data_IF_147371340254
#
_entry.id   IF_147371340254
#
_cell.length_a   1.000
_cell.length_b   1.000
_cell.length_c   1.000
_cell.angle_alpha   90.00
_cell.angle_beta   90.00
_cell.angle_gamma   90.00
#
_symmetry.space_group_name_H-M   'P 1'
#
loop_
_entity.id
_entity.type
_entity.pdbx_description
1 polymer ?
#
# COMPACT_ATOMS: atom_id res chain seq x y z
N UNK A 1 -19.36 -40.82 6.07
CA UNK A 1 -18.00 -41.06 5.41
C UNK A 1 -17.02 -40.11 5.27
N UNK A 2 -16.04 -40.47 6.26
CA UNK A 2 -14.58 -39.24 6.80
C UNK A 2 -15.03 -37.69 6.25
N UNK A 3 -14.96 -37.08 7.34
CA UNK A 3 -15.03 -36.08 7.86
C UNK A 3 -13.51 -35.81 7.67
N UNK A 4 -12.88 -35.31 6.44
CA UNK A 4 -11.25 -34.92 6.43
C UNK A 4 -11.48 -33.66 6.98
N UNK A 5 -10.85 -33.86 8.25
CA UNK A 5 -10.19 -32.93 9.36
C UNK A 5 -9.31 -31.86 8.14
N UNK A 6 -9.51 -30.84 8.01
CA UNK A 6 -8.66 -29.68 7.15
C UNK A 6 -7.27 -29.60 7.86
N UNK A 7 -5.90 -29.50 7.81
CA UNK A 7 -4.92 -29.12 8.44
C UNK A 7 -4.38 -28.02 8.39
N UNK A 8 -3.98 -27.24 9.21
CA UNK A 8 -3.17 -26.50 9.21
C UNK A 8 -1.66 -25.89 7.69
N UNK A 9 -1.76 -25.44 7.06
CA UNK A 9 -1.19 -25.33 6.14
C UNK A 9 0.37 -25.16 6.80
N UNK A 10 0.44 -24.43 7.68
CA UNK A 10 2.07 -23.95 8.22
C UNK A 10 2.48 -25.30 9.32
N UNK A 11 1.64 -25.63 10.20
CA UNK A 11 2.27 -26.71 11.67
C UNK A 11 1.64 -27.82 11.45
N UNK A 12 1.01 -28.38 10.02
CA UNK A 12 -0.05 -29.28 10.12
C UNK A 12 -0.84 -29.65 11.25
N UNK A 13 -1.15 -28.90 12.30
CA UNK A 13 -2.61 -29.49 13.74
C UNK A 13 -3.58 -29.35 13.08
N UNK A 14 -4.55 -30.13 13.50
CA UNK A 14 -5.41 -30.26 12.93
C UNK A 14 -6.59 -28.88 13.22
N UNK A 15 -7.32 -28.45 11.88
CA UNK A 15 -8.26 -27.34 12.20
C UNK A 15 -9.59 -28.11 12.80
N UNK A 16 -10.16 -27.17 13.32
CA UNK A 16 -11.44 -27.37 14.31
C UNK A 16 -11.96 -25.99 14.66
N UNK A 17 -13.44 -26.26 15.10
CA UNK A 17 -13.80 -24.44 15.01
C UNK A 17 -13.01 -24.26 16.59
N UNK A 18 -12.03 -24.33 17.44
CA UNK A 18 -11.99 -23.55 18.25
C UNK A 18 -10.43 -22.97 18.39
N UNK A 19 -9.92 -23.44 17.22
CA UNK A 19 -8.91 -22.98 16.32
C UNK A 19 -8.91 -22.49 14.91
N UNK A 20 -9.60 -23.00 14.03
CA UNK A 20 -9.67 -22.06 12.71
C UNK A 20 -9.81 -20.51 12.68
N UNK A 21 -8.97 -20.12 11.71
CA UNK A 21 -8.43 -18.63 11.50
C UNK A 21 -9.33 -18.14 9.83
N UNK A 22 -9.72 -17.07 10.26
CA UNK A 22 -10.27 -16.83 8.96
C UNK A 22 -9.25 -15.96 8.19
N UNK A 23 -8.74 -16.98 6.76
CA UNK A 23 -7.48 -15.99 6.04
C UNK A 23 -7.94 -15.55 5.19
N UNK A 24 -7.40 -13.90 4.63
CA UNK A 24 -7.77 -13.33 3.14
C UNK A 24 -6.65 -14.28 2.69
N UNK A 25 -7.00 -14.70 1.64
CA UNK A 25 -5.86 -14.34 0.13
C UNK A 25 -5.36 -13.94 -0.45
N UNK A 26 -5.74 -12.32 -0.59
CA UNK A 26 -4.54 -11.89 -0.67
C UNK A 26 -4.68 -10.60 0.25
N UNK A 27 -4.34 -10.01 1.02
CA UNK A 27 -4.01 -9.77 2.28
C UNK A 27 -4.89 -8.19 2.35
N UNK A 28 -5.49 -8.34 3.51
CA UNK A 28 -6.21 -7.06 3.77
C UNK A 28 -5.33 -5.54 3.92
N UNK A 29 -3.83 -5.73 3.78
CA UNK A 29 -2.73 -4.35 4.43
C UNK A 29 -2.91 -3.50 2.69
N UNK A 30 -3.33 -4.79 1.53
CA UNK A 30 -3.24 -4.30 0.19
C UNK A 30 -4.64 -4.27 -0.52
N UNK A 31 -5.82 -4.70 0.23
CA UNK A 31 -6.82 -4.39 0.23
C UNK A 31 -7.28 -5.44 -0.28
N UNK A 32 -7.19 -6.86 -0.46
CA UNK A 32 -7.79 -8.00 -0.55
C UNK A 32 -8.85 -7.99 0.21
N UNK A 33 -9.89 -8.92 -0.25
CA UNK A 33 -11.35 -9.22 0.11
C UNK A 33 -11.67 -10.89 0.01
N UNK A 34 -10.74 -11.44 -1.09
CA UNK A 34 -11.54 -13.26 -0.83
C UNK A 34 -10.73 -13.63 0.57
N UNK A 35 -11.99 -14.42 1.28
CA UNK A 35 -11.70 -14.73 2.31
C UNK A 35 -11.46 -16.45 2.44
N UNK A 36 -10.68 -17.32 3.29
CA UNK A 36 -11.21 -18.71 3.36
C UNK A 36 -10.91 -19.23 4.88
N UNK A 37 -11.87 -20.51 5.09
CA UNK A 37 -11.37 -20.87 6.40
C UNK A 37 -10.68 -22.06 6.37
N UNK A 38 -10.33 -22.62 7.23
CA UNK A 38 -9.81 -24.65 7.35
C UNK A 38 -8.87 -24.58 6.73
N UNK A 39 -8.27 -23.28 6.10
CA UNK A 39 -6.62 -23.40 5.47
C UNK A 39 -5.30 -23.09 6.77
N UNK A 40 -5.42 -22.14 7.90
CA UNK A 40 -4.31 -21.83 8.08
C UNK A 40 -5.19 -21.93 10.10
N UNK A 41 -4.58 -22.15 11.14
CA UNK A 41 -5.29 -22.26 12.44
C UNK A 41 -4.47 -21.04 13.25
N UNK A 42 -5.63 -20.28 14.11
CA UNK A 42 -4.87 -18.63 14.54
C UNK A 42 -3.46 -18.55 15.12
N UNK A 43 -2.97 -19.62 15.90
CA UNK A 43 -2.05 -19.20 15.99
C UNK A 43 -0.42 -19.09 14.82
N UNK A 44 -1.00 -20.16 13.99
CA UNK A 44 -0.02 -19.86 12.83
C UNK A 44 -0.78 -18.33 11.89
N UNK A 45 -1.38 -17.97 11.74
CA UNK A 45 -2.14 -16.64 11.06
C UNK A 45 -1.44 -15.35 11.98
N UNK A 46 -1.65 -15.29 13.58
CA UNK A 46 -1.03 -14.62 14.23
C UNK A 46 0.12 -14.38 13.58
N UNK A 47 1.06 -15.41 13.61
CA UNK A 47 2.37 -15.65 13.53
C UNK A 47 3.03 -14.94 12.25
N UNK A 48 2.36 -15.32 11.27
CA UNK A 48 2.56 -15.05 9.70
C UNK A 48 2.26 -13.80 9.91
N UNK A 49 1.42 -13.04 10.35
CA UNK A 49 0.65 -11.62 10.36
C UNK A 49 1.87 -10.28 11.20
N UNK A 50 2.21 -11.16 11.78
CA UNK A 50 3.79 -10.30 12.53
C UNK A 50 5.14 -10.46 11.86
N UNK A 51 5.08 -11.57 10.62
CA UNK A 51 6.25 -11.69 10.36
C UNK A 51 6.55 -12.17 8.81
N UNK A 52 5.51 -12.54 7.71
CA UNK A 52 5.74 -13.03 6.41
C UNK A 52 5.20 -11.37 5.69
N UNK A 53 3.81 -11.44 6.68
CA UNK A 53 2.80 -10.28 5.96
C UNK A 53 3.03 -9.20 6.56
N UNK A 54 3.68 -8.63 7.86
CA UNK A 54 4.03 -7.19 8.35
C UNK A 54 5.18 -7.24 7.19
N UNK A 55 5.68 -7.98 6.75
CA UNK A 55 7.82 -7.66 6.04
C UNK A 55 6.83 -7.13 4.65
N UNK A 56 5.57 -7.84 3.97
CA UNK A 56 5.26 -7.71 3.05
C UNK A 56 4.08 -6.68 2.69
N UNK A 57 3.57 -6.25 3.97
CA UNK A 57 2.83 -5.29 3.85
C UNK A 57 3.49 -4.07 4.07
N UNK A 58 5.02 -4.10 5.09
CA UNK A 58 5.82 -2.63 5.06
C UNK A 58 6.28 -2.43 3.48
N UNK A 59 6.92 -3.23 2.74
CA UNK A 59 7.37 -3.26 1.50
C UNK A 59 6.30 -2.33 0.77
N UNK A 60 5.14 -2.83 0.58
CA UNK A 60 4.07 -2.59 -0.45
C UNK A 60 3.11 -1.55 0.28
N UNK A 61 3.53 -0.57 1.80
CA UNK A 61 2.90 0.39 2.29
C UNK A 61 2.99 1.47 1.30
N UNK A 62 4.23 2.11 0.53
CA UNK A 62 4.00 2.50 -0.37
C UNK A 62 3.06 3.23 -1.03
N UNK A 63 2.89 1.86 -1.52
CA UNK A 63 1.73 1.54 -3.39
C UNK A 63 0.62 1.73 -2.47
N UNK A 64 0.34 1.35 -1.27
CA UNK A 64 -1.22 1.81 -0.84
C UNK A 64 -1.56 3.22 -0.88
N UNK A 65 -0.22 3.98 -0.45
CA UNK A 65 -1.15 5.44 -0.53
C UNK A 65 -1.05 5.83 -1.71
N UNK A 66 0.02 5.33 -2.91
CA UNK A 66 0.32 6.08 -3.99
C UNK A 66 -1.26 5.60 -4.81
N UNK A 67 -1.62 4.59 -4.50
CA UNK A 67 -2.97 4.00 -5.48
C UNK A 67 -3.94 4.25 -4.63
N UNK A 68 -4.36 4.67 -3.45
CA UNK A 68 -5.33 5.26 -2.81
C UNK A 68 -5.84 3.80 -2.10
N UNK A 69 -5.57 2.74 -2.17
CA UNK A 69 -6.03 1.47 -1.60
C UNK A 69 -6.95 1.80 -0.36
N UNK A 70 -7.97 0.87 -0.95
CA UNK A 70 -8.96 0.61 0.45
C UNK A 70 -8.78 -0.74 1.24
N UNK A 71 -8.51 -0.82 2.00
CA UNK A 71 -8.60 -1.88 3.05
C UNK A 71 -10.04 -2.42 3.54
N UNK A 72 -10.75 -3.40 3.85
CA UNK A 72 -11.52 -3.98 4.55
C UNK A 72 -11.75 -3.62 6.35
N UNK A 73 -10.45 -3.32 6.39
CA UNK A 73 -10.27 -2.94 8.00
C UNK A 73 -9.21 -1.85 8.18
N UNK A 74 -9.02 -1.00 8.83
CA UNK A 74 -8.42 -0.12 9.29
C UNK A 74 -7.66 0.57 7.84
N UNK A 75 -7.07 1.29 7.75
CA UNK A 75 -6.24 2.26 6.90
C UNK A 75 -4.68 2.01 6.94
N UNK A 76 -3.86 2.24 6.09
CA UNK A 76 -2.15 1.70 5.45
C UNK A 76 -1.71 2.65 6.84
N UNK A 77 -0.47 2.08 7.30
CA UNK A 77 0.36 2.97 8.15
C UNK A 77 0.75 4.19 7.67
N UNK A 78 1.25 5.50 8.25
CA UNK A 78 1.68 6.68 7.41
C UNK A 78 2.88 6.01 7.05
N UNK A 79 3.66 6.34 5.56
CA UNK A 79 5.01 6.17 5.02
C UNK A 79 5.87 7.30 5.28
N UNK A 80 7.46 6.49 5.70
CA UNK A 80 8.19 7.91 5.53
C UNK A 80 8.69 7.96 4.02
N UNK A 81 8.78 8.79 3.57
CA UNK A 81 9.82 9.54 2.80
C UNK A 81 10.94 10.54 3.05
N UNK A 82 11.40 10.83 1.95
CA UNK A 82 12.53 11.45 1.85
C UNK A 82 12.86 12.26 0.54
N UNK A 83 12.63 13.63 0.59
CA UNK A 83 12.67 14.37 -0.53
C UNK A 83 14.40 14.67 -1.62
N UNK A 84 14.58 14.44 -2.50
CA UNK A 84 15.82 14.81 -2.78
C UNK A 84 16.31 16.54 -2.03
N UNK A 85 15.54 17.38 -1.59
CA UNK A 85 15.58 18.33 -0.87
C UNK A 85 15.84 18.15 0.02
N UNK A 86 16.13 16.95 0.95
CA UNK A 86 16.30 16.17 1.74
C UNK A 86 15.17 16.32 3.68
N UNK A 87 14.01 16.75 2.55
CA UNK A 87 12.58 16.50 3.74
C UNK A 87 12.38 15.28 4.10
N UNK A 88 12.21 15.50 5.55
CA UNK A 88 11.79 13.86 6.27
C UNK A 88 10.03 14.11 6.11
N UNK A 89 9.27 13.45 5.37
CA UNK A 89 7.88 13.45 5.81
C UNK A 89 7.36 12.49 5.77
N UNK A 90 5.58 12.08 5.92
CA UNK A 90 4.89 10.84 6.70
C UNK A 90 3.99 11.40 5.54
N UNK A 91 3.81 10.32 4.36
CA UNK A 91 2.80 10.68 3.69
C UNK A 91 1.43 10.02 4.58
N UNK A 92 0.39 10.53 4.62
CA UNK A 92 -0.68 10.20 5.45
C UNK A 92 -2.21 9.36 4.79
N UNK A 93 -2.14 8.77 5.40
CA UNK A 93 -3.52 7.96 4.69
C UNK A 93 -4.73 9.10 4.06
N UNK A 94 -4.92 8.82 3.13
CA UNK A 94 -6.19 9.71 2.23
C UNK A 94 -5.23 11.17 1.64
N UNK A 95 -3.81 11.01 1.63
CA UNK A 95 -3.09 12.22 0.58
C UNK A 95 -2.34 13.23 2.03
N UNK A 96 -1.57 14.04 1.36
CA UNK A 96 -0.87 14.77 2.28
C UNK A 96 -0.11 14.30 2.59
N UNK A 97 1.05 15.20 2.90
CA UNK A 97 1.77 15.02 4.47
C UNK A 97 2.30 15.92 5.81
N UNK A 98 2.83 14.82 6.34
CA UNK A 98 3.61 16.01 7.84
C UNK A 98 4.93 15.74 7.73
N UNK A 99 5.27 16.94 8.52
CA UNK A 99 6.49 16.84 8.71
C UNK A 99 7.21 15.06 9.75
N UNK A 100 7.86 14.59 9.20
CA UNK A 100 8.05 13.31 10.52
C UNK A 100 8.86 13.63 12.10
N UNK A 101 9.70 14.44 12.29
CA UNK A 101 10.32 15.39 12.95
C UNK A 101 9.98 16.54 13.52
N UNK A 102 9.26 17.05 14.62
CA UNK A 102 9.53 18.58 14.87
C UNK A 102 10.96 19.15 14.92
N UNK A 103 11.10 20.78 14.50
CA UNK A 103 11.85 21.42 14.48
C UNK A 103 12.17 22.21 15.85
N UNK A 104 13.53 22.37 16.02
CA UNK A 104 13.82 22.94 17.11
C UNK A 104 15.57 23.75 16.94
N UNK A 105 15.15 24.95 17.21
CA UNK A 105 16.69 25.51 16.66
C UNK A 105 16.83 26.66 17.52
N UNK A 106 17.47 27.02 18.36
CA UNK A 106 18.47 28.18 18.88
C UNK A 106 19.61 28.83 18.11
N UNK A 107 19.61 30.11 17.98
CA UNK A 107 20.08 30.64 17.19
C UNK A 107 20.48 31.70 18.06
N UNK A 108 22.07 32.22 18.59
CA UNK A 108 22.81 33.41 19.32
C UNK A 108 22.18 34.53 18.90
N UNK A 109 22.19 35.13 19.96
CA UNK A 109 21.77 37.04 19.52
C UNK A 109 22.73 37.49 20.76
N UNK A 110 22.70 38.93 20.40
CA UNK A 110 23.29 39.90 21.30
C UNK A 110 22.49 39.77 22.58
N UNK A 111 21.48 39.61 22.33
CA UNK A 111 21.05 39.62 23.99
C UNK A 111 20.15 38.44 24.13
N UNK A 112 20.97 37.52 24.13
CA UNK A 112 20.57 35.99 24.55
C UNK A 112 20.35 34.90 23.33
N UNK A 113 19.22 34.31 23.15
CA UNK A 113 18.69 33.33 22.40
C UNK A 113 17.52 33.42 21.23
N UNK A 114 17.76 32.99 20.28
CA UNK A 114 16.05 33.39 19.65
C UNK A 114 16.03 31.69 19.32
N UNK A 115 14.68 31.30 19.79
CA UNK A 115 14.09 29.54 19.63
C UNK A 115 13.28 29.85 18.52
N UNK A 116 13.81 29.17 17.35
CA UNK A 116 12.51 28.79 16.41
C UNK A 116 11.92 27.29 17.27
N UNK A 117 10.55 27.32 16.82
CA UNK A 117 10.15 25.60 17.17
C UNK A 117 8.87 25.51 15.81
N UNK A 118 9.23 24.08 14.87
CA UNK A 118 8.05 23.89 14.09
C UNK A 118 7.68 22.32 14.63
N UNK A 119 6.38 22.09 15.20
CA UNK A 119 5.89 21.18 14.99
C UNK A 119 4.38 20.38 14.66
N UNK A 120 4.23 19.26 14.56
CA UNK A 120 3.34 18.69 14.03
C UNK A 120 1.85 19.37 13.92
N UNK A 121 1.64 19.11 15.29
CA UNK A 121 0.66 19.64 15.98
C UNK A 121 0.33 20.62 17.33
N UNK A 122 -0.75 21.52 17.56
CA UNK A 122 -0.68 22.26 18.81
C UNK A 122 -0.09 21.64 20.14
N UNK A 123 -0.47 20.06 20.47
CA UNK A 123 -0.14 19.56 21.59
C UNK A 123 1.40 19.47 21.67
N UNK A 124 2.26 18.85 20.45
CA UNK A 124 3.45 18.49 20.44
C UNK A 124 4.34 19.94 20.41
N UNK A 125 4.18 20.80 20.00
CA UNK A 125 3.99 22.50 20.27
C UNK A 125 4.08 22.61 21.44
N UNK A 126 2.68 22.41 22.17
CA UNK A 126 3.05 22.91 23.84
C UNK A 126 3.87 22.42 24.62
N UNK A 127 4.19 20.80 23.99
CA UNK A 127 5.21 20.16 24.85
C UNK A 127 6.39 20.49 24.65
N UNK A 128 6.92 21.02 23.71
CA UNK A 128 8.16 21.48 23.43
C UNK A 128 8.37 22.74 24.38
N UNK A 129 7.20 23.84 24.25
CA UNK A 129 7.47 24.81 25.20
C UNK A 129 7.53 24.69 26.28
N UNK A 130 7.11 23.75 26.74
CA UNK A 130 7.06 23.07 28.08
C UNK A 130 8.60 22.90 28.37
N UNK A 131 9.40 21.64 28.03
CA UNK A 131 10.41 21.23 27.77
C UNK A 131 11.75 22.57 27.22
N UNK A 132 10.91 23.69 27.16
CA UNK A 132 11.49 24.66 26.82
C UNK A 132 12.22 25.98 27.72
N UNK A 133 10.86 26.04 28.64
CA UNK A 133 10.52 26.67 30.18
C UNK A 133 11.13 25.99 30.84
N UNK A 134 11.17 24.81 30.89
CA UNK A 134 12.26 24.45 32.31
C UNK A 134 13.28 24.58 32.25
N UNK A 135 14.43 24.95 31.24
CA UNK A 135 15.95 25.39 30.83
C UNK A 135 15.57 26.89 30.91
N UNK A 136 14.25 27.63 30.42
CA UNK A 136 14.38 29.10 30.53
C UNK A 136 12.95 29.16 31.63
N UNK A 137 13.37 29.59 32.18
CA UNK A 137 12.19 29.38 33.25
C UNK A 137 11.14 30.82 32.93
N UNK A 138 12.08 32.30 32.25
CA UNK A 138 10.97 33.36 31.59
C UNK A 138 10.26 32.93 30.79
N UNK A 139 10.43 32.04 29.58
CA UNK A 139 9.49 31.12 28.67
C UNK A 139 7.82 31.33 29.46
N UNK A 140 6.94 32.02 28.96
CA UNK A 140 5.64 31.47 29.20
C UNK A 140 5.05 30.95 28.00
N UNK A 141 4.65 29.60 27.97
CA UNK A 141 4.28 28.56 27.43
C UNK A 141 2.94 29.09 26.88
N UNK A 142 2.04 29.57 27.66
CA UNK A 142 0.48 29.94 26.98
C UNK A 142 0.99 31.20 26.38
N UNK A 143 1.45 32.47 26.62
CA UNK A 143 1.79 33.73 25.51
C UNK A 143 2.48 33.31 24.70
N UNK A 144 3.69 32.32 24.18
CA UNK A 144 4.11 32.28 23.19
C UNK A 144 3.60 30.87 22.28
N UNK A 145 2.39 30.24 22.65
CA UNK A 145 1.43 29.54 21.59
C UNK A 145 0.41 30.12 21.31
N UNK A 146 0.42 31.56 22.12
CA UNK A 146 -0.94 32.05 21.45
C UNK A 146 -0.41 32.91 20.35
N UNK A 147 0.30 32.74 20.21
CA UNK A 147 1.50 33.31 18.79
C UNK A 147 1.53 32.20 17.26
N UNK A 148 1.65 31.10 17.84
CA UNK A 148 1.54 30.19 17.14
C UNK A 148 0.55 30.04 15.90
N UNK A 149 1.29 29.96 14.58
CA UNK A 149 0.42 29.80 13.39
C UNK A 149 0.19 28.90 12.76
N UNK A 150 -0.23 28.07 12.14
CA UNK A 150 -0.60 27.26 11.40
C UNK A 150 -0.10 27.16 10.03
N UNK A 151 1.01 26.33 9.81
CA UNK A 151 1.92 26.78 8.35
C UNK A 151 1.61 25.50 7.21
N UNK A 152 1.12 25.98 5.71
CA UNK A 152 1.32 24.74 4.92
C UNK A 152 1.94 25.03 3.54
N UNK A 153 3.35 23.84 3.53
CA UNK A 153 4.04 24.06 2.43
C UNK A 153 4.03 23.37 1.66
N UNK A 154 4.69 23.18 0.51
CA UNK A 154 4.61 22.18 -0.11
C UNK A 154 5.80 21.14 -0.57
N UNK A 155 6.22 20.34 -0.58
CA UNK A 155 7.54 19.42 -0.29
C UNK A 155 8.40 20.22 -1.39
N UNK A 156 9.36 20.31 -0.77
CA UNK A 156 10.93 20.33 -1.95
C UNK A 156 11.15 19.63 -2.75
N UNK A 157 12.01 19.39 -4.30
CA UNK A 157 12.28 18.00 -5.10
C UNK A 157 11.32 17.33 -5.40
N UNK A 158 12.03 16.61 -5.69
CA UNK A 158 10.89 14.55 -5.73
C UNK A 158 10.91 13.62 -4.72
N UNK A 159 10.29 12.95 -4.48
CA UNK A 159 10.27 12.06 -3.32
C UNK A 159 11.55 11.23 -4.01
N UNK A 160 12.15 10.36 -2.98
CA UNK A 160 13.23 9.30 -3.79
C UNK A 160 12.41 8.32 -3.28
N UNK A 161 12.20 6.99 -3.63
CA UNK A 161 11.88 5.60 -3.13
C UNK A 161 12.92 4.62 -3.63
N UNK A 162 13.11 3.40 -2.94
CA UNK A 162 14.09 2.65 -2.79
C UNK A 162 12.80 1.61 -3.23
N UNK A 163 12.84 0.91 -3.61
CA UNK A 163 11.44 -0.12 -3.97
C UNK A 163 12.21 -1.32 -3.79
N UNK A 164 11.87 -2.20 -2.92
CA UNK A 164 12.22 -3.37 -2.49
C UNK A 164 11.36 -4.42 -2.61
N UNK A 165 11.14 -5.38 -3.41
CA UNK A 165 10.16 -6.42 -3.61
C UNK A 165 11.01 -7.63 -3.17
N UNK A 166 9.93 -8.52 -2.35
CA UNK A 166 10.24 -10.39 -1.84
C UNK A 166 11.11 -10.31 -0.42
N UNK A 167 11.72 -11.25 -1.27
CA UNK A 167 13.05 -11.65 0.20
C UNK A 167 12.43 -12.49 0.82
N UNK A 168 12.75 -13.64 1.82
CA UNK A 168 12.03 -14.91 2.17
C UNK A 168 11.03 -14.92 2.67
N UNK A 169 10.71 -14.05 4.15
CA UNK A 169 9.46 -13.05 4.33
C UNK A 169 8.46 -13.38 3.41
N UNK A 170 8.53 -11.82 2.90
CA UNK A 170 7.65 -11.25 1.89
C UNK A 170 7.31 -12.29 0.91
N UNK A 171 7.96 -13.18 0.19
CA UNK A 171 8.11 -14.55 -0.65
C UNK A 171 7.08 -15.61 0.10
N UNK A 172 7.17 -15.80 0.96
CA UNK A 172 6.71 -16.86 1.64
C UNK A 172 4.87 -15.94 2.14
N UNK A 173 4.47 -14.83 2.42
CA UNK A 173 3.49 -14.43 2.04
C UNK A 173 3.04 -14.29 0.54
N UNK A 174 3.46 -14.08 -0.52
CA UNK A 174 3.11 -14.22 -2.07
C UNK A 174 2.89 -15.66 -1.97
N UNK A 175 3.10 -16.87 -1.52
CA UNK A 175 3.45 -18.40 -1.75
C UNK A 175 2.49 -18.86 -0.76
N UNK A 176 2.19 -17.73 0.12
CA UNK A 176 0.63 -18.07 0.93
C UNK A 176 -0.16 -17.57 0.46
N UNK A 177 -0.53 -16.50 -0.31
CA UNK A 177 -1.25 -16.71 -1.57
C UNK A 177 -2.03 -17.21 -2.50
N UNK A 178 -0.90 -17.74 -2.89
CA UNK A 178 -1.24 -18.59 -4.16
C UNK A 178 -2.07 -20.32 -3.46
N UNK A 179 -1.11 -20.77 -2.08
CA UNK A 179 -1.83 -21.73 -1.82
C UNK A 179 -3.45 -21.39 -1.02
N UNK A 180 -3.52 -20.62 -0.47
CA UNK A 180 -4.63 -20.20 -0.21
C UNK A 180 -5.64 -19.70 -1.13
N UNK A 181 -5.76 -19.26 -2.25
CA UNK A 181 -6.05 -19.64 -3.77
C UNK A 181 -6.19 -20.87 -4.20
N UNK A 182 -5.47 -21.79 -4.31
CA UNK A 182 -5.60 -23.37 -4.25
C UNK A 182 -6.53 -23.88 -3.51
N UNK A 183 -5.96 -23.89 -2.58
CA UNK A 183 -7.41 -24.42 -1.09
C UNK A 183 -9.18 -23.74 -1.69
N UNK A 184 -9.00 -22.83 -2.00
CA UNK A 184 -10.00 -22.11 -1.98
C UNK A 184 -10.90 -22.65 -3.06
N UNK A 185 -9.89 -23.16 -4.44
CA UNK A 185 -10.11 -23.33 -5.59
C UNK A 185 -10.58 -25.02 -5.68
N UNK A 186 -11.00 -25.89 -4.33
CA UNK A 186 -10.80 -27.21 -3.85
C UNK A 186 -9.47 -27.82 -3.82
N UNK A 187 -8.61 -27.70 -3.78
CA UNK A 187 -7.19 -28.30 -4.43
C UNK A 187 -7.07 -28.86 -2.75
N UNK A 188 -6.83 -30.30 -2.44
CA UNK A 188 -6.27 -30.19 -1.02
C UNK A 188 -4.58 -29.81 -0.68
N UNK A 189 -4.39 -29.08 0.27
CA UNK A 189 -2.87 -28.65 0.73
C UNK A 189 -2.38 -29.81 0.34
N UNK A 190 -2.44 -31.44 0.58
CA UNK A 190 -1.11 -32.12 0.25
C UNK A 190 -0.92 -32.29 -0.88
N UNK A 191 -1.42 -31.56 -2.09
CA UNK A 191 -1.24 -31.51 -3.63
C UNK A 191 -0.77 -30.66 -3.59
N UNK A 192 0.13 -29.38 -2.68
CA UNK A 192 0.54 -28.03 -2.71
C UNK A 192 1.96 -28.49 -2.25
N UNK A 193 2.63 -29.49 -2.23
CA UNK A 193 3.48 -30.06 -1.70
C UNK A 193 5.12 -29.30 -1.85
N UNK A 194 5.58 -28.77 -2.53
CA UNK A 194 6.31 -27.86 -3.23
C UNK A 194 6.01 -26.04 -2.30
N UNK A 195 4.84 -25.96 -2.31
CA UNK A 195 4.69 -24.68 -1.85
C UNK A 195 4.28 -24.52 -0.14
N UNK A 196 3.95 -26.43 0.39
CA UNK A 196 3.86 -26.90 1.97
C UNK A 196 5.08 -26.61 2.43
N UNK A 197 6.20 -27.64 1.80
CA UNK A 197 7.60 -27.58 1.93
C UNK A 197 7.92 -25.98 2.28
N UNK A 198 7.81 -24.81 1.58
CA UNK A 198 8.59 -23.58 1.55
C UNK A 198 8.07 -22.78 2.85
N UNK A 199 6.68 -23.46 3.00
CA UNK A 199 6.00 -22.68 3.95
C UNK A 199 6.34 -23.31 5.71
N UNK A 200 6.64 -24.35 5.57
CA UNK A 200 7.01 -25.25 7.05
C UNK A 200 8.64 -24.86 6.66
N UNK A 201 9.01 -25.00 6.45
CA UNK A 201 10.73 -24.94 6.39
C UNK A 201 11.21 -23.32 6.19
N UNK A 202 11.68 -23.50 7.07
CA UNK A 202 12.75 -21.58 6.55
C UNK A 202 13.84 -22.08 6.25
N UNK A 203 14.29 -23.25 5.23
CA UNK A 203 15.36 -23.47 4.89
C UNK A 203 15.02 -23.74 3.45
N UNK A 204 14.10 -23.96 3.13
CA UNK A 204 13.78 -24.38 1.96
C UNK A 204 13.52 -23.38 0.87
N UNK A 205 14.10 -23.84 -0.56
CA UNK A 205 14.59 -23.13 -1.49
C UNK A 205 12.94 -22.25 -1.63
N UNK A 206 13.02 -21.20 -2.51
CA UNK A 206 11.91 -20.85 -3.07
C UNK A 206 10.61 -21.07 -3.98
N UNK A 207 10.04 -21.21 -3.88
CA UNK A 207 8.95 -21.79 -4.45
C UNK A 207 8.04 -20.74 -5.84
N UNK A 208 8.99 -19.73 -6.00
CA UNK A 208 8.31 -18.78 -6.57
C UNK A 208 9.58 -18.06 -7.71
N UNK A 209 9.06 -17.26 -8.46
CA UNK A 209 10.22 -16.24 -9.04
C UNK A 209 9.01 -15.43 -9.87
N UNK A 210 9.83 -14.08 -9.96
CA UNK A 210 9.51 -13.14 -10.79
C UNK A 210 9.21 -13.25 -12.60
N UNK A 211 8.07 -13.12 -12.92
CA UNK A 211 7.95 -12.92 -14.49
C UNK A 211 7.48 -11.79 -15.23
N UNK A 212 7.77 -11.35 -16.69
CA UNK A 212 7.52 -10.50 -17.41
C UNK A 212 7.77 -10.50 -18.66
N UNK A 213 7.99 -11.38 -19.27
CA UNK A 213 8.32 -12.45 -20.51
C UNK A 213 7.20 -11.24 -21.21
N UNK A 214 6.53 -11.62 -20.82
CA UNK A 214 4.96 -11.10 -21.55
C UNK A 214 3.68 -11.06 -20.18
N UNK A 215 2.76 -10.33 -20.74
CA UNK A 215 1.46 -10.10 -19.83
C UNK A 215 0.54 -11.84 -19.62
N UNK A 216 0.66 -12.51 -18.63
CA UNK A 216 -0.39 -13.25 -18.19
C UNK A 216 -1.83 -13.16 -18.52
N UNK A 217 -2.14 -12.03 -17.98
CA UNK A 217 -3.32 -11.47 -17.70
C UNK A 217 -4.16 -10.98 -18.59
N UNK A 218 -5.37 -11.43 -19.10
CA UNK A 218 -6.40 -10.84 -20.26
C UNK A 218 -7.19 -10.04 -19.77
N UNK A 219 -8.33 -9.62 -19.86
CA UNK A 219 -9.07 -8.61 -19.35
C UNK A 219 -9.31 -7.68 -18.17
N UNK A 220 -7.33 -7.10 -18.21
CA UNK A 220 -7.10 -6.03 -17.13
C UNK A 220 -7.46 -4.79 -17.60
N UNK A 221 -8.20 -4.12 -17.21
CA UNK A 221 -8.53 -2.35 -17.53
C UNK A 221 -7.49 -1.71 -17.54
N UNK A 222 -7.50 -0.58 -18.37
CA UNK A 222 -6.34 0.22 -18.91
C UNK A 222 -5.86 1.07 -17.37
N UNK A 223 -4.48 0.95 -16.99
CA UNK A 223 -4.44 2.20 -15.77
C UNK A 223 -4.98 1.94 -14.67
N UNK A 224 -5.67 0.70 -14.46
CA UNK A 224 -6.30 -0.33 -13.15
C UNK A 224 -5.19 -0.49 -12.22
N UNK A 225 -4.62 -0.44 -11.24
CA UNK A 225 -3.49 -1.26 -10.62
C UNK A 225 -4.07 -2.13 -10.07
N UNK A 226 -4.32 -3.37 -10.73
CA UNK A 226 -4.81 -4.90 -10.22
C UNK A 226 -4.45 -5.58 -8.99
N UNK A 227 -4.87 -5.95 -8.30
CA UNK A 227 -4.41 -7.22 -7.86
C UNK A 227 -5.44 -8.54 -8.68
N UNK A 228 -4.29 -9.65 -8.82
CA UNK A 228 -4.92 -10.44 -9.11
C UNK A 228 -4.13 -12.19 -9.05
N UNK A 229 -4.82 -13.33 -7.98
CA UNK A 229 -4.53 -14.41 -8.21
C UNK A 229 -5.09 -15.62 -8.94
N UNK A 230 -4.29 -16.25 -9.42
CA UNK A 230 -4.68 -17.58 -10.40
C UNK A 230 -4.08 -18.79 -10.07
N UNK A 231 -4.81 -19.85 -10.18
CA UNK A 231 -4.16 -21.22 -10.01
C UNK A 231 -4.39 -22.10 -11.10
N UNK A 232 -3.46 -22.58 -12.01
CA UNK A 232 -3.92 -23.86 -12.92
C UNK A 232 -3.07 -24.92 -12.65
N UNK A 233 -3.96 -26.23 -12.70
CA UNK A 233 -3.23 -27.87 -12.13
C UNK A 233 -3.23 -28.14 -13.57
N UNK A 234 -2.48 -29.00 -13.78
CA UNK A 234 -2.76 -29.85 -14.86
C UNK A 234 -1.58 -31.27 -14.60
N UNK A 235 -2.94 -32.65 -14.32
CA UNK A 235 -2.44 -33.72 -14.26
C UNK A 235 -1.60 -34.32 -14.99
N UNK A 236 -1.70 -34.17 -16.37
CA UNK A 236 -1.24 -34.60 -17.31
C UNK A 236 0.48 -34.14 -17.43
N UNK A 237 0.84 -33.11 -16.76
CA UNK A 237 2.07 -32.68 -16.56
C UNK A 237 2.71 -32.91 -15.52
N UNK A 238 1.30 -32.81 -13.96
CA UNK A 238 1.59 -32.94 -13.13
C UNK A 238 2.12 -31.81 -12.26
N UNK A 239 1.90 -30.73 -13.36
CA UNK A 239 2.09 -29.10 -12.69
C UNK A 239 0.81 -28.54 -11.80
N UNK A 240 0.69 -28.29 -10.79
CA UNK A 240 0.04 -27.12 -10.60
C UNK A 240 1.03 -26.25 -9.86
N UNK A 241 0.59 -24.85 -10.59
CA UNK A 241 1.11 -23.77 -10.62
C UNK A 241 0.28 -22.20 -10.50
N UNK A 242 0.70 -21.23 -9.48
CA UNK A 242 -0.16 -20.33 -8.70
C UNK A 242 0.42 -18.75 -10.17
N UNK A 243 -0.45 -18.08 -9.73
CA UNK A 243 0.19 -17.08 -10.31
C UNK A 243 -0.56 -15.90 -9.13
N UNK A 244 0.31 -14.77 -9.01
CA UNK A 244 -0.21 -13.65 -8.02
C UNK A 244 0.43 -12.30 -8.46
N UNK A 245 -0.31 -11.92 -8.67
CA UNK A 245 0.02 -10.35 -9.29
C UNK A 245 -0.54 -8.94 -7.92
N UNK A 246 0.40 -8.14 -7.55
CA UNK A 246 0.04 -6.84 -7.02
C UNK A 246 0.21 -5.53 -7.55
N UNK A 247 -0.69 -4.57 -7.92
CA UNK A 247 -0.69 -3.10 -8.19
C UNK A 247 -0.34 -3.25 -9.75
N UNK A 248 -0.93 -4.85 -10.58
CA UNK A 248 -0.29 -4.95 -12.06
C UNK A 248 1.59 -4.49 -12.33
N UNK A 249 2.39 -4.34 -11.06
CA UNK A 249 3.57 -3.70 -11.46
C UNK A 249 4.51 -5.46 -10.47
N UNK A 250 4.13 -6.38 -9.90
CA UNK A 250 4.34 -7.36 -8.96
C UNK A 250 3.69 -8.41 -9.44
N UNK A 251 4.88 -9.52 -10.24
CA UNK A 251 4.36 -10.43 -11.15
C UNK A 251 4.79 -11.45 -10.58
N UNK A 252 4.57 -12.59 -9.71
CA UNK A 252 5.14 -13.93 -9.61
C UNK A 252 4.51 -14.98 -9.74
N UNK A 253 5.37 -16.03 -10.58
CA UNK A 253 4.75 -17.29 -10.54
C UNK A 253 5.33 -17.68 -9.44
N UNK A 254 4.54 -18.84 -9.38
CA UNK A 254 4.39 -19.56 -7.44
C UNK A 254 3.93 -21.66 -8.41
N UNK A 255 5.26 -22.17 -8.16
CA UNK A 255 5.44 -23.48 -8.39
C UNK A 255 4.68 -24.05 -7.02
N UNK A 256 3.26 -24.41 -7.30
CA UNK A 256 2.13 -25.15 -5.67
C UNK A 256 3.14 -26.48 -6.01
N UNK A 257 2.93 -27.45 -7.13
CA UNK A 257 3.10 -29.16 -7.41
C UNK A 257 3.98 -29.31 -8.39
N UNK A 258 4.67 -30.48 -8.69
CA UNK A 258 4.81 -30.87 -9.75
C UNK A 258 4.72 -32.28 -9.99
N UNK A 259 4.08 -32.71 -8.50
CA UNK A 259 3.24 -34.22 -8.62
C UNK A 259 1.90 -34.68 -8.53
N UNK A 260 1.48 -32.88 -9.14
CA UNK A 260 -0.51 -33.00 -8.96
C UNK A 260 -0.99 -34.07 -9.56
N UNK A 261 -1.66 -34.41 -8.89
CA UNK A 261 -2.63 -35.47 -9.21
C UNK A 261 -4.32 -35.53 -9.14
N UNK A 262 -4.87 -34.07 -9.09
CA UNK A 262 -5.23 -33.76 -9.02
C UNK A 262 -6.26 -33.40 -10.06
N UNK A 263 -7.28 -32.97 -10.19
CA UNK A 263 -8.42 -32.76 -11.73
C UNK A 263 -7.93 -31.16 -12.24
N UNK A 264 -8.47 -31.22 -13.47
CA UNK A 264 -7.57 -30.36 -14.56
C UNK A 264 -8.38 -28.68 -13.90
N UNK A 265 -7.58 -27.66 -13.64
CA UNK A 265 -8.45 -27.08 -13.17
C UNK A 265 -7.15 -25.71 -13.64
N UNK A 266 -8.15 -24.30 -13.68
CA UNK A 266 -8.28 -22.88 -14.28
C UNK A 266 -8.51 -22.07 -13.72
N UNK A 267 -8.20 -21.33 -12.63
CA UNK A 267 -9.20 -20.34 -11.93
C UNK A 267 -8.55 -19.18 -11.72
N UNK A 268 -9.09 -18.33 -11.71
CA UNK A 268 -8.61 -16.49 -11.53
C UNK A 268 -9.27 -15.84 -10.15
N UNK A 269 -8.78 -14.97 -9.74
CA UNK A 269 -9.40 -14.20 -8.86
C UNK A 269 -8.33 -12.62 -9.37
N UNK A 270 -9.66 -12.05 -9.63
CA UNK A 270 -8.87 -10.09 -9.87
C UNK A 270 -9.77 -9.22 -8.65
N UNK A 271 -9.35 -8.19 -8.44
CA UNK A 271 -9.86 -6.99 -8.30
C UNK A 271 -9.39 -5.90 -8.17
N UNK A 272 -9.45 -4.82 -8.34
CA UNK A 272 -9.32 -3.35 -8.32
C UNK A 272 -9.24 -2.77 -6.83
N UNK A 273 -7.53 -2.67 -6.50
CA UNK A 273 -7.80 -2.97 -4.89
C UNK A 273 -8.27 -1.19 -4.31
N UNK A 274 -8.57 -0.40 -5.02
CA UNK A 274 -8.99 1.43 -4.88
C UNK A 274 -10.29 1.54 -5.03
N UNK A 275 -11.05 0.47 -5.09
CA UNK A 275 -12.43 0.27 -5.01
C UNK A 275 -12.81 -1.19 -4.12
N UNK A 276 -11.83 -1.56 -4.20
CA UNK A 276 -11.89 -3.14 -3.47
C UNK A 276 -13.22 -3.92 -5.18
N UNK A 277 -13.35 -4.01 -5.77
CA UNK A 277 -14.47 -4.53 -6.74
C UNK A 277 -13.69 -5.42 -7.82
N UNK A 278 -14.72 -6.31 -7.73
CA UNK A 278 -13.83 -7.78 -8.16
C UNK A 278 -13.82 -7.35 -10.12
N UNK A 279 -12.55 -8.28 -10.41
CA UNK A 279 -12.75 -7.93 -11.97
C UNK A 279 -12.52 -9.27 -12.54
N UNK A 280 -13.24 -9.44 -13.68
CA UNK A 280 -13.26 -10.32 -14.62
C UNK A 280 -11.98 -10.80 -15.15
N UNK A 281 -11.22 -11.38 -14.99
CA UNK A 281 -9.95 -11.65 -15.45
C UNK A 281 -9.65 -13.05 -15.82
N UNK A 282 -8.63 -13.25 -16.92
CA UNK A 282 -8.45 -14.61 -17.05
C UNK A 282 -6.46 -14.67 -16.84
N UNK A 283 -5.86 -15.61 -16.41
CA UNK A 283 -4.85 -15.60 -16.92
C UNK A 283 -4.75 -17.08 -17.25
N UNK A 284 -3.06 -17.11 -18.34
CA UNK A 284 -2.61 -17.98 -19.26
C UNK A 284 -1.23 -18.41 -18.60
N UNK A 285 -1.47 -19.54 -17.44
CA UNK A 285 -0.18 -20.59 -16.74
C UNK A 285 -0.03 -21.69 -17.32
N UNK A 286 0.88 -21.77 -18.45
CA UNK A 286 1.39 -23.05 -18.89
C UNK A 286 2.95 -23.44 -18.65
N UNK A 287 3.20 -23.30 -17.87
CA UNK A 287 4.94 -23.34 -18.17
C UNK A 287 5.33 -24.77 -17.31
N UNK A 288 6.86 -25.24 -18.39
CA UNK A 288 6.99 -26.84 -17.47
C UNK A 288 8.00 -26.34 -16.80
N UNK A 289 8.32 -27.35 -16.37
CA UNK A 289 9.65 -27.43 -15.03
C UNK A 289 10.73 -26.77 -15.54
N UNK A 290 11.16 -26.96 -16.69
CA UNK A 290 12.36 -26.24 -17.31
C UNK A 290 11.89 -24.59 -16.87
N UNK A 291 10.76 -24.09 -17.78
CA UNK A 291 10.27 -22.80 -17.33
C UNK A 291 9.90 -22.23 -16.28
N UNK A 292 9.61 -22.91 -15.65
CA UNK A 292 9.56 -22.43 -13.87
C UNK A 292 10.94 -22.25 -13.12
N UNK A 293 11.74 -23.07 -13.76
CA UNK A 293 13.38 -22.62 -13.35
C UNK A 293 13.97 -21.76 -13.75
N UNK A 294 13.71 -21.53 -15.36
CA UNK A 294 14.33 -20.15 -15.66
C UNK A 294 13.67 -19.11 -15.04
N UNK A 295 12.39 -19.04 -14.63
CA UNK A 295 11.73 -18.01 -13.67
C UNK A 295 12.38 -17.44 -12.67
N UNK A 296 12.71 -18.46 -12.12
CA UNK A 296 13.58 -18.84 -10.50
C UNK A 296 14.43 -17.84 -10.73
N UNK A 297 15.25 -18.32 -12.11
CA UNK A 297 16.76 -18.06 -12.15
C UNK A 297 16.52 -16.53 -12.96
N UNK A 298 15.11 -15.25 -12.37
CA UNK A 298 15.08 -14.24 -13.04
C UNK A 298 14.98 -14.46 -14.79
N UNK A 299 15.63 -15.57 -15.51
CA UNK A 299 15.86 -15.22 -16.88
C UNK A 299 14.64 -15.05 -17.60
N UNK A 300 13.28 -14.82 -17.08
CA UNK A 300 12.36 -14.49 -17.32
C UNK A 300 11.42 -13.05 -17.14
N UNK A 301 12.63 -12.51 -17.05
CA UNK A 301 12.76 -10.89 -16.98
C UNK A 301 13.60 -9.92 -17.46
N UNK A 302 12.70 -10.03 -19.33
CA UNK A 302 14.10 -8.55 -19.96
C UNK A 302 13.94 -7.51 -19.42
N UNK A 303 15.04 -6.94 -19.83
CA UNK A 303 15.18 -5.50 -19.77
C UNK A 303 14.23 -4.88 -20.14
N UNK A 304 13.88 -3.18 -19.15
CA UNK A 304 12.87 -2.51 -19.37
C UNK A 304 11.02 -3.08 -19.13
N UNK A 305 11.03 -4.38 -18.62
CA UNK A 305 9.98 -5.36 -18.43
C UNK A 305 9.24 -4.96 -17.08
N UNK A 306 9.81 -4.59 -16.29
CA UNK A 306 8.90 -3.88 -15.08
C UNK A 306 9.04 -2.44 -15.55
N UNK A 307 9.79 -1.51 -15.73
CA UNK A 307 9.11 -0.15 -16.25
C UNK A 307 8.01 -0.20 -16.69
N UNK A 308 8.02 -0.56 -18.01
CA UNK A 308 6.39 -1.26 -18.84
C UNK A 308 5.41 -1.55 -17.78
N UNK A 309 5.77 -2.26 -16.85
CA UNK A 309 4.35 -2.72 -16.24
C UNK A 309 4.54 -1.55 -14.88
N UNK A 310 5.24 -0.67 -14.93
CA UNK A 310 4.61 0.81 -14.13
C UNK A 310 4.21 1.79 -14.34
N UNK A 311 4.96 1.97 -15.89
CA UNK A 311 4.35 3.05 -17.05
C UNK A 311 2.70 2.61 -17.44
N UNK A 312 2.00 1.25 -17.29
CA UNK A 312 0.96 1.02 -17.48
C UNK A 312 -0.13 1.22 -16.49
N UNK A 313 0.65 1.81 -15.07
CA UNK A 313 -0.68 1.87 -13.82
C UNK A 313 -0.38 3.63 -13.83
N UNK A 314 1.27 3.92 -13.42
CA UNK A 314 1.49 5.13 -12.91
C UNK A 314 1.18 6.40 -13.35
N UNK A 315 0.61 6.57 -14.67
CA UNK A 315 0.26 7.78 -14.67
C UNK A 315 -0.94 7.88 -14.59
N UNK A 316 -1.92 7.22 -14.65
CA UNK A 316 -3.49 6.70 -14.36
C UNK A 316 -3.27 7.66 -12.40
N UNK A 317 -2.43 6.73 -11.99
CA UNK A 317 -2.20 6.66 -10.50
C UNK A 317 -1.85 8.66 -10.46
N UNK A 318 -1.23 8.81 -10.98
CA UNK A 318 -0.19 10.29 -10.45
C UNK A 318 -1.63 11.35 -11.19
N UNK A 319 -2.00 11.57 -12.25
CA UNK A 319 -3.29 12.08 -12.61
C UNK A 319 -4.11 12.23 -11.65
N UNK A 320 -4.62 10.32 -10.58
CA UNK A 320 -5.74 10.85 -9.97
C UNK A 320 -5.28 11.56 -8.43
N UNK A 321 -4.37 11.40 -8.02
CA UNK A 321 -3.40 12.02 -6.92
C UNK A 321 -3.14 13.36 -7.20
N UNK A 322 -3.09 14.19 -8.52
CA UNK A 322 -2.94 15.31 -9.03
C UNK A 322 -4.42 16.22 -8.64
N UNK A 323 -5.25 14.74 -9.66
CA UNK A 323 -6.79 15.63 -9.25
C UNK A 323 -7.67 15.84 -7.78
N UNK A 324 -6.96 14.33 -6.85
CA UNK A 324 -7.27 15.27 -5.43
C UNK A 324 -6.88 15.90 -4.50
N UNK A 325 -5.43 16.28 -5.21
CA UNK A 325 -5.08 17.50 -4.37
C UNK A 325 -5.70 18.78 -5.14
N UNK A 326 -6.22 19.37 -6.17
CA UNK A 326 -6.63 20.16 -6.61
C UNK A 326 -8.29 20.28 -5.87
N UNK A 327 -8.83 18.92 -6.11
CA UNK A 327 -10.55 19.01 -5.32
C UNK A 327 -10.18 19.22 -3.69
N UNK A 328 -9.17 19.27 -2.82
CA UNK A 328 -8.93 19.30 -1.61
C UNK A 328 -8.37 20.70 -1.34
N UNK A 329 -7.51 21.51 -2.05
CA UNK A 329 -7.10 22.63 -2.28
C UNK A 329 -8.00 23.94 -2.83
N UNK A 330 -8.93 22.89 -3.82
CA UNK A 330 -10.37 24.36 -3.79
C UNK A 330 -11.28 24.44 -3.12
N UNK A 331 -11.75 23.31 -1.83
CA UNK A 331 -12.38 22.91 -1.35
C UNK A 331 -11.40 23.94 -0.03
N UNK A 332 -10.87 24.37 0.59
CA UNK A 332 -9.61 24.65 1.54
C UNK A 332 -9.94 25.99 0.92
N UNK A 333 -9.43 26.50 -0.11
CA UNK A 333 -9.70 27.80 -0.58
C UNK A 333 -10.97 28.45 -0.23
N UNK A 334 -12.09 27.49 -0.60
CA UNK A 334 -13.25 27.89 -0.95
C UNK A 334 -14.29 28.36 0.46
N UNK A 335 -13.79 27.17 1.76
CA UNK A 335 -13.97 27.33 2.71
C UNK A 335 -13.35 28.07 3.68
N UNK A 336 -12.15 29.16 3.29
CA UNK A 336 -11.34 30.08 3.62
C UNK A 336 -12.22 31.48 3.16
N UNK A 337 -12.62 31.43 2.12
CA UNK A 337 -13.46 33.03 1.37
C UNK A 337 -14.57 33.02 2.15
N UNK A 338 -15.12 31.61 2.39
CA UNK A 338 -16.75 32.02 2.72
C UNK A 338 -16.04 32.45 4.69
N UNK A 339 -15.28 31.72 5.40
CA UNK A 339 -14.91 32.64 6.54
C UNK A 339 -14.56 33.99 6.79
N UNK A 340 -13.99 34.25 5.50
CA UNK A 340 -12.99 35.42 5.56
C UNK A 340 -14.23 37.05 4.38
N UNK A 341 -15.07 36.37 3.82
CA UNK A 341 -15.91 37.31 3.23
C UNK A 341 -17.12 38.24 3.84
N UNK A 342 -17.21 37.81 5.35
CA UNK A 342 -18.26 38.41 6.37
C UNK A 342 -19.94 37.90 5.75
N UNK A 343 -19.86 36.52 5.16
CA UNK A 343 -21.25 36.28 4.83
C UNK A 343 -21.58 35.64 5.78
N UNK A 344 -22.67 35.43 6.14
CA UNK A 344 -23.34 34.58 7.19
C UNK A 344 -24.30 33.50 6.71
N UNK A 345 -24.68 32.10 7.23
CA UNK A 345 -25.58 31.64 6.53
C UNK A 345 -26.97 31.35 6.32
N UNK A 346 -27.38 31.56 5.13
CA UNK A 346 -28.61 31.94 4.20
C UNK A 346 -28.66 33.62 4.20
N UNK A 347 -27.67 34.01 4.39
CA UNK A 347 -27.55 35.22 2.92
C UNK A 347 -27.41 35.18 1.76
N UNK A 348 -27.82 35.88 1.19
CA UNK A 348 -27.91 35.89 -0.97
C UNK A 348 -26.59 36.32 -1.27
N UNK A 349 -25.63 35.43 -2.18
CA UNK A 349 -24.96 35.84 -2.56
C UNK A 349 -25.04 37.27 -3.84
N UNK A 350 -24.63 38.48 -2.95
CA UNK A 350 -24.32 39.66 -4.59
C UNK A 350 -23.36 38.88 -5.18
N UNK A 351 -23.36 39.95 -6.45
CA UNK A 351 -22.17 40.08 -7.19
C UNK A 351 -21.19 40.52 -6.50
N UNK A 352 -21.01 41.56 -5.85
CA UNK A 352 -20.05 42.16 -5.07
C UNK A 352 -19.12 40.94 -3.98
N UNK A 353 -20.45 40.10 -3.26
CA UNK A 353 -20.18 39.49 -2.58
C UNK A 353 -19.31 38.50 -3.64
N UNK A 354 -20.02 37.81 -4.17
CA UNK A 354 -19.19 36.57 -4.98
C UNK A 354 -18.03 37.47 -5.52
N UNK A 355 -18.08 38.41 -6.22
CA UNK A 355 -16.57 38.91 -6.47
C UNK A 355 -15.56 38.71 -5.58
N UNK A 356 -15.59 38.98 -4.08
CA UNK A 356 -14.90 38.86 -2.77
C UNK A 356 -14.59 37.47 -2.56
N UNK A 357 -15.38 36.72 -2.76
CA UNK A 357 -15.28 35.35 -2.18
C UNK A 357 -14.66 34.66 -3.64
N UNK A 358 -14.70 35.11 -4.36
CA UNK A 358 -13.43 34.33 -5.94
C UNK A 358 -12.45 35.07 -5.79
N UNK A 359 -12.03 36.66 -5.27
CA UNK A 359 -10.67 37.16 -4.91
C UNK A 359 -9.76 36.36 -3.54
N UNK A 360 -10.91 36.12 -2.66
CA UNK A 360 -10.14 35.50 -1.25
C UNK A 360 -9.60 33.87 -1.46
N UNK A 361 -10.88 33.51 -2.44
CA UNK A 361 -10.31 31.48 -3.17
C UNK A 361 -9.28 31.62 -4.16
N UNK A 362 -8.88 32.44 -5.02
CA UNK A 362 -7.64 32.37 -5.82
C UNK A 362 -6.17 33.35 -5.54
N UNK A 363 -6.32 33.71 -4.36
CA UNK A 363 -5.51 34.41 -3.46
C UNK A 363 -4.97 32.64 -2.59
N UNK A 364 -5.86 32.39 -1.52
CA UNK A 364 -5.43 31.07 -1.41
C UNK A 364 -5.08 30.02 -1.84
N UNK A 365 -5.80 29.91 -3.33
CA UNK A 365 -5.09 28.71 -4.56
C UNK A 365 -3.62 29.05 -4.86
N UNK A 366 -2.98 30.65 -4.75
CA UNK A 366 -2.06 30.80 -5.67
C UNK A 366 -1.18 29.79 -5.43
N UNK A 367 -0.91 29.57 -4.52
CA UNK A 367 0.53 28.80 -4.35
C UNK A 367 0.26 27.29 -4.77
N UNK A 368 -0.07 27.07 -4.68
CA UNK A 368 -0.89 25.86 -5.70
C UNK A 368 -0.48 25.75 -7.06
N UNK A 369 -1.32 26.71 -7.48
CA UNK A 369 -1.36 27.66 -8.89
C UNK A 369 0.26 27.45 -9.03
N UNK A 370 1.10 28.46 -8.62
CA UNK A 370 2.49 28.75 -8.87
C UNK A 370 3.24 27.58 -8.71
N UNK A 371 3.24 26.32 -7.72
CA UNK A 371 3.73 25.08 -7.56
C UNK A 371 3.58 24.39 -8.97
N UNK A 372 2.53 24.18 -9.72
CA UNK A 372 2.37 23.20 -10.68
C UNK A 372 2.63 24.17 -11.83
N UNK A 373 2.63 25.49 -11.97
CA UNK A 373 3.06 26.25 -13.21
C UNK A 373 4.55 26.57 -13.42
N UNK A 374 5.27 25.97 -12.57
CA UNK A 374 6.82 25.80 -12.78
C UNK A 374 7.46 24.25 -12.65
N UNK A 375 6.31 23.40 -12.90
CA UNK A 375 6.86 22.04 -13.15
C UNK A 375 6.22 21.70 -14.77
N UNK A 376 5.49 22.52 -15.30
CA UNK A 376 5.00 22.21 -16.73
C UNK A 376 6.37 22.91 -17.34
#
# INVERSE_FOLDING_TARGET
MMTTSNRCVRCDCPIDGSNDSEEHVIQNSVGGRLKVRGFICRGCNNRTGETWDAVFAEQTNFFCHFFGVVRERGEPPPQPIVTTAGEQLLMQPGGGFKMQNPVFKEIPTEGGKQVQIKARDRREATTMLEGLARKYPKVDVAAEMAKATADHTYPEGVMRLDIHFGGPSAGRSVVKTATAFAFHCGVPIEQCDLAVAYLRDEVAEPAFGDYFERDLVTGRPVGVPIHCVAVTGDPETGMLLGYVEFFGVQRVVVCLSQSYAGPLLARAYGLDPTTGKMMPLQVELAFSATDVKAIYNYERVPDGSRERAFDAVVPTAMKRNFDRAIAHESARATQYAFENCGAKPGDKITPELAKKIAELATERMMPFIQRHARRR
#
